data_IF_045931995331
#
_entry.id   IF_045931995331
#
_cell.length_a   1.000
_cell.length_b   1.000
_cell.length_c   1.000
_cell.angle_alpha   90.00
_cell.angle_beta   90.00
_cell.angle_gamma   90.00
#
_symmetry.space_group_name_H-M   'P 1'
#
loop_
_entity.id
_entity.type
_entity.pdbx_description
1 polymer ?
#
# COMPACT_ATOMS: atom_id res chain seq x y z
N UNK A 1 16.19 -25.36 -15.36
CA UNK A 1 16.96 -23.90 -15.63
C UNK A 1 15.74 -23.14 -16.09
N UNK A 2 15.68 -21.71 -15.73
CA UNK A 2 15.42 -20.68 -15.83
C UNK A 2 15.11 -20.49 -17.77
N UNK A 3 13.71 -20.62 -18.18
CA UNK A 3 13.17 -20.90 -19.89
C UNK A 3 13.69 -18.46 -19.97
N UNK A 4 14.03 -18.44 -21.50
CA UNK A 4 14.02 -17.19 -21.77
C UNK A 4 12.78 -16.73 -21.66
N UNK A 5 11.45 -17.07 -22.00
CA UNK A 5 10.09 -16.67 -22.06
C UNK A 5 9.88 -16.79 -20.40
N UNK A 6 10.35 -16.87 -19.31
CA UNK A 6 10.04 -16.94 -18.19
C UNK A 6 11.01 -15.06 -17.55
N UNK A 7 11.82 -15.41 -18.00
CA UNK A 7 12.48 -14.07 -17.73
C UNK A 7 11.83 -13.13 -18.47
N UNK A 8 11.38 -13.07 -19.46
CA UNK A 8 10.78 -12.13 -20.10
C UNK A 8 9.40 -11.93 -19.81
N UNK A 9 8.99 -12.62 -19.49
CA UNK A 9 7.06 -12.54 -18.69
C UNK A 9 7.72 -11.77 -17.26
N UNK A 10 8.66 -12.01 -16.34
CA UNK A 10 9.07 -11.79 -15.14
C UNK A 10 9.33 -10.02 -15.73
N UNK A 11 10.12 -9.70 -16.49
CA UNK A 11 10.35 -8.40 -16.73
C UNK A 11 9.45 -7.63 -17.06
N UNK A 12 8.14 -7.89 -17.69
CA UNK A 12 7.55 -7.36 -18.38
C UNK A 12 6.66 -6.80 -16.94
N UNK A 13 6.39 -7.73 -15.59
CA UNK A 13 5.68 -7.35 -14.74
C UNK A 13 6.31 -6.05 -13.77
N UNK A 14 7.34 -5.18 -14.41
CA UNK A 14 7.38 -4.00 -14.08
C UNK A 14 6.68 -3.07 -14.87
N UNK A 15 5.66 -3.27 -15.73
CA UNK A 15 4.58 -2.44 -16.33
C UNK A 15 2.99 -3.44 -15.65
N UNK A 16 2.33 -2.00 -15.24
CA UNK A 16 0.94 -2.21 -14.91
C UNK A 16 -0.07 -3.38 -15.85
N UNK A 17 -0.01 -2.85 -16.93
CA UNK A 17 -0.70 -3.61 -18.05
C UNK A 17 -0.77 -4.94 -18.08
N UNK A 18 0.67 -5.25 -18.02
CA UNK A 18 1.21 -6.67 -17.43
C UNK A 18 0.86 -7.73 -16.74
N UNK A 19 0.53 -6.74 -15.33
CA UNK A 19 0.84 -7.62 -13.87
C UNK A 19 -0.78 -7.77 -14.02
N UNK A 20 -1.61 -6.89 -14.54
CA UNK A 20 -3.00 -7.10 -14.72
C UNK A 20 -3.60 -8.02 -15.57
N UNK A 21 -2.95 -8.36 -16.72
CA UNK A 21 -3.31 -9.19 -17.57
C UNK A 21 -2.59 -11.04 -17.11
N UNK A 22 -1.48 -10.57 -16.62
CA UNK A 22 -0.83 -12.05 -15.94
C UNK A 22 -1.59 -12.35 -14.25
N UNK A 23 -2.27 -11.50 -13.77
CA UNK A 23 -2.26 -11.54 -12.41
C UNK A 23 -0.92 -11.79 -11.44
N UNK A 24 0.19 -11.09 -11.50
CA UNK A 24 1.25 -11.44 -10.72
C UNK A 24 1.91 -10.21 -10.53
N UNK A 25 2.37 -10.69 -9.48
CA UNK A 25 3.45 -9.14 -9.09
C UNK A 25 4.88 -9.95 -9.00
N UNK A 26 5.78 -8.90 -8.61
CA UNK A 26 7.21 -9.03 -8.40
C UNK A 26 7.40 -8.95 -6.56
N UNK A 27 8.45 -9.94 -6.07
CA UNK A 27 8.89 -9.18 -4.73
C UNK A 27 10.28 -9.41 -4.74
N UNK A 28 10.90 -8.30 -4.34
CA UNK A 28 12.49 -8.06 -4.10
C UNK A 28 13.26 -8.00 -3.03
N UNK A 29 13.88 -8.88 -2.94
CA UNK A 29 15.05 -8.60 -1.70
C UNK A 29 14.78 -9.85 -0.52
N UNK A 30 15.61 -10.05 0.33
CA UNK A 30 15.25 -11.00 1.31
C UNK A 30 14.47 -10.88 2.01
N UNK A 31 14.50 -9.95 2.94
CA UNK A 31 13.39 -9.25 3.97
C UNK A 31 11.76 -9.47 3.19
N UNK A 32 12.22 -8.86 2.48
CA UNK A 32 9.98 -9.20 1.38
C UNK A 32 9.82 -10.39 0.83
N UNK A 33 11.60 -11.16 -0.12
CA UNK A 33 10.67 -12.35 -0.03
C UNK A 33 10.21 -13.43 1.08
N UNK A 34 10.88 -13.04 2.34
CA UNK A 34 10.58 -13.91 3.72
C UNK A 34 9.40 -13.00 4.25
N UNK A 35 8.73 -12.06 4.04
CA UNK A 35 7.46 -11.67 4.43
C UNK A 35 6.35 -12.72 3.93
N UNK A 36 6.55 -12.17 2.12
CA UNK A 36 5.84 -13.20 1.36
C UNK A 36 5.79 -14.61 1.39
N UNK A 37 6.95 -15.25 1.95
CA UNK A 37 6.50 -16.77 2.13
C UNK A 37 6.16 -17.02 3.45
N UNK A 38 5.93 -15.70 4.50
CA UNK A 38 5.45 -16.47 6.01
C UNK A 38 4.04 -15.93 5.78
N UNK A 39 3.48 -15.24 4.64
CA UNK A 39 1.95 -14.84 4.21
C UNK A 39 1.21 -15.97 3.82
N UNK A 40 -0.58 -15.86 3.33
CA UNK A 40 -1.51 -16.48 2.85
C UNK A 40 -0.92 -16.38 1.10
N UNK A 41 0.36 -15.34 0.58
CA UNK A 41 -0.01 -14.62 -0.83
C UNK A 41 1.02 -16.31 -1.32
N UNK A 42 -0.05 -16.80 -2.61
CA UNK A 42 0.14 -17.78 -3.51
C UNK A 42 2.37 -17.45 -4.46
N UNK A 43 2.62 -18.14 -4.15
CA UNK A 43 4.26 -17.63 -4.74
C UNK A 43 4.12 -18.58 -6.00
N UNK A 44 4.33 -17.86 -7.52
CA UNK A 44 4.19 -19.20 -8.09
C UNK A 44 5.55 -19.35 -8.96
N UNK A 45 6.88 -18.30 -8.21
CA UNK A 45 7.90 -18.73 -8.54
C UNK A 45 9.31 -17.47 -7.19
N UNK A 46 10.00 -18.79 -7.72
CA UNK A 46 11.08 -18.11 -6.61
C UNK A 46 12.81 -18.21 -7.14
N UNK A 47 13.42 -17.30 -7.49
CA UNK A 47 14.35 -16.86 -8.28
C UNK A 47 15.54 -16.59 -7.45
N UNK A 48 17.28 -16.84 -7.17
CA UNK A 48 18.20 -16.64 -6.93
C UNK A 48 19.36 -16.75 -7.24
N UNK A 49 20.18 -15.92 -7.50
CA UNK A 49 21.66 -16.03 -7.82
C UNK A 49 22.86 -16.96 -6.97
N UNK A 50 23.41 -17.90 -7.58
CA UNK A 50 24.42 -18.69 -6.20
C UNK A 50 25.29 -18.03 -5.05
N UNK A 51 25.34 -16.41 -5.19
CA UNK A 51 26.00 -16.13 -4.59
C UNK A 51 24.96 -15.88 -3.45
N UNK A 52 24.18 -15.08 -3.66
CA UNK A 52 22.66 -15.38 -2.36
C UNK A 52 22.40 -16.64 -1.89
N UNK A 53 22.59 -17.89 -2.55
CA UNK A 53 22.09 -19.41 -1.87
C UNK A 53 22.73 -19.86 -1.34
N UNK A 54 24.17 -19.27 -1.51
CA UNK A 54 25.13 -20.25 -0.51
C UNK A 54 25.28 -18.90 0.34
N UNK A 55 25.22 -17.97 0.54
CA UNK A 55 25.00 -17.40 2.07
C UNK A 55 23.52 -17.38 2.56
N UNK A 56 22.34 -18.08 2.04
CA UNK A 56 21.16 -18.25 3.14
C UNK A 56 20.64 -19.57 2.15
N UNK A 57 21.26 -20.46 3.46
CA UNK A 57 20.32 -21.81 3.15
C UNK A 57 19.48 -21.75 3.31
N UNK A 58 18.52 -21.26 3.90
CA UNK A 58 16.66 -21.12 4.27
C UNK A 58 15.98 -20.96 2.93
N UNK A 59 16.53 -20.44 1.68
CA UNK A 59 15.88 -20.32 0.08
C UNK A 59 16.75 -21.28 -0.88
N UNK A 60 17.25 -22.36 -0.07
CA UNK A 60 17.83 -23.85 -1.13
C UNK A 60 16.53 -24.07 -2.14
N UNK A 61 15.98 -23.98 -1.79
CA UNK A 61 14.51 -24.26 -2.74
C UNK A 61 14.11 -22.93 -4.04
N UNK A 62 14.75 -22.02 -4.09
CA UNK A 62 14.32 -20.85 -5.21
C UNK A 62 15.51 -21.58 -6.39
N UNK A 63 15.22 -21.12 -7.90
CA UNK A 63 15.52 -21.59 -8.79
C UNK A 63 16.87 -21.26 -8.87
N UNK A 64 17.82 -21.32 -9.30
CA UNK A 64 18.96 -20.81 -9.34
C UNK A 64 19.04 -20.06 -10.94
N UNK A 65 19.46 -18.96 -10.88
CA UNK A 65 19.98 -18.21 -11.86
C UNK A 65 21.20 -17.21 -11.71
N UNK A 66 21.77 -17.01 -12.85
CA UNK A 66 22.63 -16.24 -13.14
C UNK A 66 22.35 -14.59 -12.45
N UNK A 67 23.45 -13.75 -12.13
CA UNK A 67 23.37 -12.58 -12.09
C UNK A 67 23.00 -11.65 -13.36
N UNK A 68 23.40 -11.76 -14.67
CA UNK A 68 22.63 -11.38 -15.47
C UNK A 68 21.13 -11.59 -15.77
N UNK A 69 20.54 -12.41 -15.59
CA UNK A 69 18.98 -13.22 -15.57
C UNK A 69 18.39 -12.61 -14.22
N UNK A 70 18.94 -12.34 -13.38
CA UNK A 70 18.69 -11.59 -12.14
C UNK A 70 18.37 -10.18 -12.45
N UNK A 71 19.77 -9.23 -13.03
CA UNK A 71 19.32 -8.05 -13.49
C UNK A 71 18.17 -8.04 -14.92
N UNK A 72 18.16 -8.70 -15.82
CA UNK A 72 17.09 -8.42 -16.38
C UNK A 72 15.74 -8.38 -16.40
N UNK A 73 15.15 -9.17 -14.67
CA UNK A 73 14.28 -10.22 -13.99
C UNK A 73 14.04 -8.58 -13.38
N UNK A 74 14.92 -8.10 -12.57
CA UNK A 74 14.86 -7.34 -11.06
C UNK A 74 14.29 -5.48 -11.86
N UNK A 75 13.82 -4.76 -11.25
CA UNK A 75 12.97 -3.84 -10.87
C UNK A 75 13.54 -2.75 -10.69
N UNK A 76 14.65 -2.75 -9.58
CA UNK A 76 15.44 -2.36 -8.80
C UNK A 76 17.06 -1.87 -9.68
N UNK A 77 17.81 -0.91 -8.85
CA UNK A 77 18.64 -0.64 -10.05
C UNK A 77 19.88 -1.40 -9.67
N UNK A 78 20.07 -1.59 -8.07
CA UNK A 78 20.99 -2.61 -8.04
C UNK A 78 20.21 -4.25 -7.65
N UNK A 79 20.15 -5.04 -8.36
CA UNK A 79 19.06 -6.42 -8.09
C UNK A 79 19.73 -7.01 -6.30
N UNK A 80 19.10 -7.68 -5.61
CA UNK A 80 19.14 -8.14 -4.38
C UNK A 80 19.74 -9.62 -4.32
N UNK A 81 19.92 -10.40 -5.11
CA UNK A 81 20.13 -11.76 -5.32
C UNK A 81 19.27 -12.49 -5.52
N UNK A 82 17.79 -11.87 -4.84
CA UNK A 82 16.76 -12.70 -4.73
C UNK A 82 15.69 -12.54 -5.29
N UNK A 83 14.61 -12.86 -5.82
CA UNK A 83 13.28 -12.45 -6.11
C UNK A 83 11.98 -13.70 -6.32
N UNK A 84 10.72 -13.11 -6.01
CA UNK A 84 9.60 -13.75 -6.03
C UNK A 84 8.53 -13.38 -6.88
N UNK A 85 8.00 -14.53 -7.71
CA UNK A 85 6.63 -14.07 -8.38
C UNK A 85 5.50 -14.33 -7.27
N UNK A 86 4.47 -13.77 -7.12
CA UNK A 86 3.05 -13.88 -6.71
C UNK A 86 2.17 -13.40 -7.31
N UNK A 87 1.04 -14.13 -7.04
CA UNK A 87 -0.16 -13.78 -7.76
C UNK A 87 -0.84 -12.19 -6.79
N UNK A 88 -1.12 -12.10 -7.75
CA UNK A 88 -2.19 -10.51 -7.41
C UNK A 88 -3.79 -11.39 -6.44
N UNK A 89 -4.00 -11.35 -5.17
CA UNK A 89 -5.41 -11.70 -4.83
C UNK A 89 -6.45 -11.40 -5.75
N UNK A 90 -7.49 -12.54 -6.35
CA UNK A 90 -8.41 -11.91 -6.42
C UNK A 90 -9.47 -11.02 -5.44
N UNK A 91 -9.91 -9.81 -5.89
CA UNK A 91 -10.57 -9.07 -4.92
C UNK A 91 -11.98 -9.47 -4.73
N UNK A 92 -12.84 -9.75 -3.92
CA UNK A 92 -14.11 -9.49 -3.48
C UNK A 92 -14.89 -8.83 -3.34
N UNK A 93 -16.18 -8.58 -2.77
CA UNK A 93 -16.70 -7.82 -2.19
C UNK A 93 -16.13 -6.92 -0.98
N UNK A 94 -16.33 -5.80 -0.90
CA UNK A 94 -15.28 -4.84 0.58
C UNK A 94 -15.64 -5.51 1.86
N UNK A 95 -15.70 -6.41 2.10
CA UNK A 95 -15.07 -6.44 3.94
C UNK A 95 -14.21 -5.78 4.89
N UNK A 96 -14.65 -5.22 4.90
CA UNK A 96 -14.04 -4.56 6.61
C UNK A 96 -14.45 -5.02 7.88
N UNK A 97 -13.23 -5.57 8.72
CA UNK A 97 -13.24 -5.65 10.34
C UNK A 97 -12.51 -5.01 11.36
N UNK A 98 -11.33 -4.03 10.59
CA UNK A 98 -10.89 -3.33 11.57
C UNK A 98 -11.26 -1.70 12.08
N UNK A 99 -11.39 -1.95 13.18
CA UNK A 99 -12.29 -0.98 14.30
C UNK A 99 -12.10 0.52 12.60
N UNK A 100 -10.80 0.95 12.49
CA UNK A 100 -11.03 2.13 11.22
C UNK A 100 -10.08 1.27 10.33
N UNK A 101 -11.03 1.92 8.99
CA UNK A 101 -10.67 1.96 7.10
C UNK A 101 -10.21 2.86 7.09
N UNK A 102 -8.76 2.85 6.27
CA UNK A 102 -7.91 4.03 6.00
C UNK A 102 -8.65 4.23 4.10
N UNK A 103 -8.86 4.85 3.99
CA UNK A 103 -9.97 5.30 2.56
C UNK A 103 -8.62 6.28 1.71
N UNK A 104 -8.00 5.67 1.11
CA UNK A 104 -6.75 7.20 0.23
C UNK A 104 -7.31 7.68 -1.19
N UNK A 105 -7.41 8.81 -1.40
CA UNK A 105 -8.26 9.17 -2.33
C UNK A 105 -6.73 10.25 -3.21
N UNK A 106 -6.79 9.95 -4.49
CA UNK A 106 -5.75 10.29 -5.48
C UNK A 106 -4.48 10.10 -5.00
N UNK A 107 -4.30 9.18 -4.16
CA UNK A 107 -2.37 8.99 -3.81
C UNK A 107 -1.74 8.72 -5.01
N UNK A 108 -1.04 9.27 -5.79
CA UNK A 108 -0.17 9.02 -6.83
C UNK A 108 1.23 8.24 -6.38
N UNK A 109 1.71 8.99 -5.43
CA UNK A 109 3.51 8.48 -5.20
C UNK A 109 3.51 7.13 -4.71
N UNK A 110 4.31 6.63 -5.37
CA UNK A 110 4.32 5.27 -4.80
C UNK A 110 5.34 5.14 -3.23
N UNK A 111 5.97 5.97 -2.76
CA UNK A 111 6.62 5.81 -1.70
C UNK A 111 5.60 6.40 -0.41
N UNK A 112 4.39 7.37 -0.96
CA UNK A 112 3.57 7.99 -0.29
C UNK A 112 2.39 6.70 0.35
N UNK A 113 2.05 6.14 -0.60
CA UNK A 113 1.20 4.54 -0.39
C UNK A 113 1.84 3.61 0.23
N UNK A 114 3.10 3.06 -0.07
CA UNK A 114 4.09 2.46 0.63
C UNK A 114 4.28 2.46 2.02
N UNK A 115 4.36 3.84 2.61
CA UNK A 115 4.33 4.08 3.64
C UNK A 115 2.38 4.29 4.75
N UNK A 116 1.94 4.81 4.12
CA UNK A 116 0.59 4.23 4.32
C UNK A 116 0.35 3.12 4.63
N UNK A 117 0.49 2.36 3.88
CA UNK A 117 0.21 0.92 3.91
C UNK A 117 0.99 0.16 5.34
N UNK A 118 2.07 1.00 5.38
CA UNK A 118 2.96 0.56 6.48
C UNK A 118 2.44 1.25 8.11
N UNK A 119 2.04 1.98 7.74
CA UNK A 119 1.86 3.23 8.79
C UNK A 119 0.24 2.56 9.18
N UNK A 120 -0.10 2.19 8.44
CA UNK A 120 -1.68 1.69 8.88
C UNK A 120 -1.71 0.49 9.65
N UNK A 121 -0.87 -1.09 9.10
CA UNK A 121 -0.34 -2.36 9.79
C UNK A 121 0.06 -1.76 11.02
N UNK A 122 0.97 -0.71 11.60
CA UNK A 122 1.74 -0.30 12.64
C UNK A 122 0.37 0.24 13.66
N UNK A 123 -0.11 0.75 13.42
CA UNK A 123 -1.32 1.36 13.81
C UNK A 123 -2.60 0.53 14.18
N UNK A 124 -2.78 -0.85 13.45
CA UNK A 124 -4.03 -1.94 13.64
C UNK A 124 -5.04 -1.67 12.91
N UNK A 125 -4.31 -0.93 11.51
CA UNK A 125 -5.54 -0.71 10.66
C UNK A 125 -5.51 -1.90 9.78
N UNK A 126 -6.12 -2.75 9.48
CA UNK A 126 -5.71 -4.17 8.50
C UNK A 126 -6.61 -3.88 7.38
N UNK A 127 -7.75 -2.85 7.32
CA UNK A 127 -8.29 -2.81 5.96
C UNK A 127 -7.81 -1.47 4.94
N UNK A 128 -7.67 -1.22 4.03
CA UNK A 128 -8.05 0.00 3.24
C UNK A 128 -8.32 0.38 1.47
N UNK A 129 -9.24 1.71 1.73
CA UNK A 129 -9.57 1.30 0.05
C UNK A 129 -9.22 2.80 -0.41
N UNK A 130 -8.30 2.09 -1.50
CA UNK A 130 -7.93 3.41 -2.85
C UNK A 130 -9.04 3.68 -3.98
N UNK A 131 -9.00 4.94 -4.23
CA UNK A 131 -9.25 5.38 -5.30
C UNK A 131 -8.73 4.65 -6.41
N UNK A 132 -9.75 4.37 -7.44
CA UNK A 132 -9.09 4.03 -8.79
C UNK A 132 -7.92 5.01 -9.10
N UNK A 133 -7.76 6.10 -9.11
CA UNK A 133 -6.91 6.97 -9.36
C UNK A 133 -5.63 7.04 -8.96
N UNK A 134 -5.43 6.22 -7.59
CA UNK A 134 -4.29 5.93 -6.46
C UNK A 134 -3.00 5.40 -7.45
N UNK A 135 -2.46 5.40 -7.17
CA UNK A 135 -0.93 4.42 -7.50
C UNK A 135 -1.24 2.90 -7.63
N UNK A 136 -1.23 2.13 -8.59
CA UNK A 136 -1.39 0.52 -8.00
C UNK A 136 -0.66 -0.25 -7.16
N UNK A 137 -1.20 -0.66 -6.20
CA UNK A 137 -0.50 -1.07 -4.53
C UNK A 137 0.79 -2.48 -5.44
N UNK A 138 0.59 -3.14 -6.63
CA UNK A 138 1.28 -3.76 -7.14
C UNK A 138 2.43 -3.39 -7.97
N UNK A 139 2.46 -2.25 -7.89
CA UNK A 139 4.03 -1.29 -8.37
C UNK A 139 4.85 -1.64 -7.47
N UNK A 140 6.16 -2.34 -8.23
CA UNK A 140 7.13 -2.72 -7.66
C UNK A 140 7.72 -2.01 -6.43
N UNK A 141 7.51 -0.22 -6.67
CA UNK A 141 7.99 1.12 -5.76
C UNK A 141 7.31 0.62 -4.57
N UNK A 142 5.84 0.58 -5.01
CA UNK A 142 5.07 0.62 -3.73
C UNK A 142 5.48 -0.35 -2.89
N UNK A 143 5.61 -2.31 -3.24
CA UNK A 143 5.38 -3.23 -3.14
C UNK A 143 6.91 -3.15 -2.10
N UNK A 144 8.26 -2.63 -2.70
CA UNK A 144 8.86 -2.32 -2.00
C UNK A 144 9.16 -1.22 -0.68
N UNK A 145 8.21 0.03 -1.04
CA UNK A 145 7.93 0.72 0.06
C UNK A 145 7.13 0.16 1.11
N UNK A 146 6.43 -0.95 1.65
CA UNK A 146 5.78 -1.01 2.06
C UNK A 146 6.13 -2.00 3.17
N UNK A 147 8.23 -2.47 3.27
CA UNK A 147 8.45 -3.20 4.12
C UNK A 147 7.59 -4.44 4.17
N UNK A 148 6.97 -5.42 3.68
CA UNK A 148 6.13 -6.54 3.71
C UNK A 148 5.01 -6.46 4.78
N UNK A 149 4.34 -5.11 5.07
CA UNK A 149 3.23 -4.53 5.49
C UNK A 149 2.26 -4.83 4.33
N UNK A 150 2.45 -4.63 3.13
CA UNK A 150 1.27 -5.28 1.86
C UNK A 150 0.37 -6.61 2.49
N UNK A 151 1.52 -7.67 2.74
CA UNK A 151 0.89 -8.59 2.91
C UNK A 151 -0.18 -9.26 4.30
N UNK A 152 -0.04 -8.15 5.38
CA UNK A 152 -0.78 -7.95 5.85
C UNK A 152 -2.14 -6.96 5.94
N UNK A 153 -2.23 -6.14 5.25
CA UNK A 153 -3.35 -5.20 5.18
C UNK A 153 -4.16 -5.79 4.03
N UNK A 154 -5.38 -5.99 3.98
CA UNK A 154 -6.27 -5.86 2.83
C UNK A 154 -6.28 -4.83 2.22
N UNK A 155 -6.38 -4.28 0.96
CA UNK A 155 -6.74 -3.22 0.18
C UNK A 155 -7.09 -3.54 -1.29
N UNK A 156 -8.66 -2.86 -1.48
CA UNK A 156 -9.27 -2.91 -2.22
C UNK A 156 -9.40 -1.67 -3.15
N UNK A 157 -9.66 -1.48 -4.40
CA UNK A 157 -10.06 -0.40 -5.02
C UNK A 157 -10.83 -0.23 -5.41
N UNK A 158 -12.47 0.77 -5.42
CA UNK A 158 -13.40 1.33 -5.35
C UNK A 158 -13.45 3.09 -5.53
N UNK A 159 -14.67 2.92 -5.91
CA UNK A 159 -15.24 4.43 -6.29
C UNK A 159 -15.45 5.25 -4.76
N UNK A 160 -14.85 5.84 -4.46
CA UNK A 160 -14.88 6.41 -2.66
C UNK A 160 -16.47 6.76 -2.67
N UNK A 161 -16.78 8.19 -3.32
CA UNK A 161 -17.93 8.34 -3.12
C UNK A 161 -19.40 7.37 -2.61
N UNK A 162 -19.96 6.57 -3.04
CA UNK A 162 -20.61 5.46 -3.08
C UNK A 162 -19.82 4.53 -2.01
N UNK A 163 -18.76 4.09 -1.56
CA UNK A 163 -18.39 3.41 -0.81
C UNK A 163 -18.54 4.33 0.94
N UNK A 164 -18.20 5.12 0.71
CA UNK A 164 -18.41 6.27 2.02
C UNK A 164 -19.69 6.22 2.17
N UNK A 165 -20.68 6.92 1.28
CA UNK A 165 -22.32 7.20 1.69
C UNK A 165 -22.72 5.76 2.08
N UNK A 166 -22.61 4.55 1.99
CA UNK A 166 -22.69 3.12 2.07
C UNK A 166 -22.69 3.32 3.46
N UNK A 167 -21.04 3.27 3.85
CA UNK A 167 -20.69 3.42 5.10
C UNK A 167 -21.31 4.09 6.50
N UNK A 168 -21.54 5.67 5.84
CA UNK A 168 -22.16 6.58 6.68
C UNK A 168 -23.53 6.56 6.35
N UNK A 169 -24.45 5.66 6.10
CA UNK A 169 -25.58 5.05 6.30
C UNK A 169 -25.93 3.88 6.85
N UNK A 170 -24.49 3.30 7.69
CA UNK A 170 -24.38 2.28 8.56
C UNK A 170 -24.20 2.93 9.96
N UNK A 171 -23.91 3.85 9.71
CA UNK A 171 -23.25 5.03 11.06
C UNK A 171 -22.38 5.11 11.43
N UNK A 172 -21.29 4.65 10.46
CA UNK A 172 -19.95 5.00 10.53
C UNK A 172 -19.46 6.77 10.55
N UNK A 173 -18.27 7.21 11.48
CA UNK A 173 -17.97 8.40 10.94
C UNK A 173 -16.85 8.39 9.98
N UNK A 174 -16.56 9.41 9.10
CA UNK A 174 -16.03 9.29 7.97
C UNK A 174 -14.91 10.37 8.46
N UNK A 175 -13.98 10.30 8.64
CA UNK A 175 -13.18 11.41 8.78
C UNK A 175 -12.34 12.05 7.74
N UNK A 176 -12.25 13.30 7.57
CA UNK A 176 -11.69 13.70 6.31
C UNK A 176 -10.58 14.25 6.75
N UNK A 177 -8.80 14.15 6.12
CA UNK A 177 -7.90 14.85 6.83
C UNK A 177 -7.85 16.19 5.44
N UNK A 178 -7.95 17.26 6.15
CA UNK A 178 -8.41 19.04 5.84
C UNK A 178 -7.82 19.78 6.27
N UNK A 179 -7.38 21.09 5.85
CA UNK A 179 -6.31 22.10 6.20
C UNK A 179 -7.65 22.82 7.55
N UNK A 180 -9.06 23.07 7.15
CA UNK A 180 -9.83 23.39 8.28
C UNK A 180 -10.79 22.24 8.48
N UNK A 181 -11.03 22.42 9.89
CA UNK A 181 -11.58 21.17 10.37
C UNK A 181 -11.91 21.40 11.90
N UNK A 182 -12.39 20.62 12.71
CA UNK A 182 -12.14 20.37 14.01
C UNK A 182 -10.33 19.87 14.24
N UNK A 183 -9.89 20.48 15.70
CA UNK A 183 -9.04 19.90 16.40
C UNK A 183 -8.12 18.67 16.46
N UNK A 184 -8.23 17.82 15.68
CA UNK A 184 -7.67 16.24 15.84
C UNK A 184 -6.93 16.17 17.17
N UNK A 185 -5.99 17.16 17.86
CA UNK A 185 -5.65 16.52 19.13
C UNK A 185 -6.64 17.12 20.39
N UNK A 186 -7.34 17.73 19.83
CA UNK A 186 -8.92 18.12 21.01
C UNK A 186 -9.92 17.45 20.88
N UNK A 187 -10.10 16.03 19.86
CA UNK A 187 -11.30 15.45 19.74
C UNK A 187 -11.06 14.87 21.25
N UNK A 188 -12.81 14.75 21.89
CA UNK A 188 -13.04 13.90 22.90
C UNK A 188 -13.49 12.23 22.65
N UNK A 189 -14.44 12.46 21.41
CA UNK A 189 -14.77 11.05 21.33
C UNK A 189 -14.25 10.78 19.72
N UNK A 190 -13.88 9.64 19.84
CA UNK A 190 -13.36 8.97 18.23
C UNK A 190 -13.80 7.51 18.07
N UNK A 191 -15.42 7.71 17.51
CA UNK A 191 -16.10 6.53 17.17
C UNK A 191 -15.03 6.03 15.73
N UNK A 192 -15.84 4.63 16.17
CA UNK A 192 -15.38 4.09 14.93
C UNK A 192 -15.48 4.55 13.60
N UNK A 193 -14.37 4.36 12.48
CA UNK A 193 -15.40 4.80 11.18
C UNK A 193 -13.68 4.85 10.13
N UNK A 194 -13.85 5.60 8.92
CA UNK A 194 -13.55 6.01 7.66
C UNK A 194 -12.16 6.85 7.86
N UNK A 195 -10.78 6.84 8.07
CA UNK A 195 -10.04 8.21 7.61
C UNK A 195 -10.04 7.71 6.52
N UNK A 196 -9.97 9.42 5.79
CA UNK A 196 -10.04 9.77 4.28
C UNK A 196 -8.73 10.82 3.89
N UNK A 197 -7.24 10.13 3.63
CA UNK A 197 -6.68 10.86 2.78
C UNK A 197 -6.54 10.96 1.82
N UNK A 198 -6.31 12.32 1.24
CA UNK A 198 -6.32 13.06 -0.01
C UNK A 198 -5.01 13.45 -0.68
N UNK A 199 -4.65 13.10 -1.68
CA UNK A 199 -3.43 13.53 -2.21
C UNK A 199 -2.78 15.21 -2.11
N UNK A 200 -1.78 15.29 -2.63
CA UNK A 200 -0.79 16.06 -1.90
C UNK A 200 -0.99 17.18 -2.76
N UNK A 201 -1.19 17.04 -3.88
CA UNK A 201 -1.57 18.44 -5.37
C UNK A 201 -3.38 18.66 -4.85
N UNK A 202 -4.11 18.05 -4.33
CA UNK A 202 -5.41 18.63 -4.50
C UNK A 202 -6.12 18.17 -3.21
N UNK A 203 -5.41 17.43 -2.25
CA UNK A 203 -6.77 17.01 -0.98
C UNK A 203 -7.03 15.78 -1.60
N UNK A 204 -8.40 16.26 -1.08
CA UNK A 204 -9.93 14.89 -0.64
C UNK A 204 -10.42 16.10 -1.93
N UNK A 205 -10.62 15.07 -2.94
CA UNK A 205 -11.51 15.90 -4.26
C UNK A 205 -12.89 16.19 -3.82
N UNK A 206 -13.56 16.65 -4.60
CA UNK A 206 -14.80 17.84 -4.58
C UNK A 206 -15.87 16.66 -4.80
N UNK A 207 -15.66 15.63 -5.07
CA UNK A 207 -17.01 15.15 -5.17
C UNK A 207 -17.09 13.72 -3.63
N UNK A 208 -15.87 13.53 -3.01
CA UNK A 208 -15.36 12.87 -1.98
C UNK A 208 -16.03 13.99 -0.68
N UNK A 209 -15.77 15.15 -0.06
CA UNK A 209 -15.85 15.99 0.60
C UNK A 209 -17.22 15.88 1.21
N UNK A 210 -18.69 15.85 0.52
CA UNK A 210 -19.91 15.51 0.81
C UNK A 210 -20.23 14.60 1.85
N UNK A 211 -19.37 13.69 1.71
CA UNK A 211 -19.41 12.40 2.24
C UNK A 211 -18.97 12.45 4.13
N UNK A 212 -17.71 13.48 4.00
CA UNK A 212 -17.24 13.97 5.03
C UNK A 212 -18.25 14.29 6.58
N UNK A 213 -18.26 13.36 7.63
CA UNK A 213 -19.35 13.74 8.72
C UNK A 213 -18.19 14.48 10.02
N UNK A 214 -16.93 14.16 9.88
CA UNK A 214 -15.77 14.33 10.55
C UNK A 214 -14.75 15.41 10.16
N UNK A 215 -14.54 16.81 9.76
CA UNK A 215 -13.26 17.29 9.17
C UNK A 215 -12.39 17.19 10.16
N UNK A 216 -10.73 16.58 10.11
CA UNK A 216 -10.07 17.28 11.07
C UNK A 216 -9.36 17.32 10.65
N UNK A 217 -8.02 18.61 11.61
CA UNK A 217 -7.27 19.62 11.06
C UNK A 217 -5.97 19.25 12.07
N UNK A 218 -4.70 18.63 11.30
CA UNK A 218 -3.56 18.72 12.50
C UNK A 218 -3.05 20.32 12.03
N UNK A 219 -3.35 20.95 13.20
CA UNK A 219 -2.85 22.63 13.75
C UNK A 219 -1.58 22.68 13.55
N UNK A 220 -1.44 23.79 12.80
CA UNK A 220 0.19 24.45 12.73
C UNK A 220 0.31 25.65 14.23
N UNK A 221 1.61 24.99 14.10
CA UNK A 221 2.12 26.23 15.15
C UNK A 221 2.88 27.21 14.90
N UNK A 222 2.83 28.16 15.57
CA UNK A 222 3.76 29.49 15.08
C UNK A 222 3.42 29.81 14.22
N UNK A 223 4.26 30.43 13.26
CA UNK A 223 4.11 31.38 12.19
C UNK A 223 4.64 30.51 10.77
N UNK A 224 4.27 29.04 10.83
CA UNK A 224 4.51 28.40 10.06
C UNK A 224 3.78 29.06 8.44
N UNK A 225 4.32 28.53 7.48
CA UNK A 225 4.77 29.00 6.13
C UNK A 225 4.15 28.09 5.20
N UNK A 226 4.39 26.47 5.74
CA UNK A 226 4.56 25.51 4.59
C UNK A 226 2.55 25.48 4.57
N UNK A 227 2.38 25.26 3.34
CA UNK A 227 1.13 24.92 3.21
C UNK A 227 -0.02 23.79 3.62
N UNK A 228 1.02 22.40 3.11
CA UNK A 228 0.67 21.46 3.83
C UNK A 228 1.91 20.26 4.13
N UNK A 229 1.31 19.39 4.95
CA UNK A 229 1.88 18.21 5.10
C UNK A 229 1.86 17.48 3.94
N UNK A 230 3.19 16.61 3.79
CA UNK A 230 2.95 15.00 3.21
C UNK A 230 1.84 14.69 3.51
N UNK A 231 0.99 13.84 2.64
CA UNK A 231 -0.09 13.01 2.69
C UNK A 231 0.46 12.10 4.01
N UNK A 232 1.45 11.14 3.31
CA UNK A 232 2.11 10.21 4.72
C UNK A 232 2.01 10.43 5.86
N UNK A 233 2.51 11.55 6.17
CA UNK A 233 3.16 12.20 7.35
C UNK A 233 1.71 12.83 7.71
N UNK A 234 1.22 13.47 7.33
CA UNK A 234 -0.57 13.54 7.92
C UNK A 234 -1.35 12.63 8.11
N UNK A 235 -1.32 11.70 7.34
CA UNK A 235 -2.33 10.51 7.06
C UNK A 235 -1.21 9.70 8.88
N UNK A 236 -0.44 9.57 8.89
CA UNK A 236 0.66 8.86 10.41
C UNK A 236 -0.20 9.64 11.36
N UNK A 237 -0.15 10.72 11.97
CA UNK A 237 -0.42 11.38 12.72
C UNK A 237 -1.76 11.39 12.77
N UNK A 238 -2.29 11.57 12.04
CA UNK A 238 -3.99 10.99 12.36
C UNK A 238 -4.56 9.57 12.49
N UNK A 239 -3.79 8.56 12.19
CA UNK A 239 -4.01 7.43 12.71
C UNK A 239 -3.38 7.47 13.67
N UNK A 240 -2.08 7.84 14.29
CA UNK A 240 -1.87 7.39 15.82
C UNK A 240 -2.56 8.18 16.37
N UNK A 241 -3.21 9.22 16.33
CA UNK A 241 -4.06 9.99 17.22
C UNK A 241 -5.52 9.53 17.28
N UNK A 242 -6.43 9.03 16.19
CA UNK A 242 -7.64 8.28 15.73
C UNK A 242 -7.74 7.44 16.73
N UNK A 243 -6.63 6.30 16.56
CA UNK A 243 -6.33 4.85 17.13
C UNK A 243 -6.18 4.93 18.37
N UNK A 244 -5.89 5.81 19.38
CA UNK A 244 -5.35 5.87 21.23
C UNK A 244 -6.24 5.92 21.34
#
# INVERSE_FOLDING_TARGET
MITKNTIKTIASLKQQKFRKEQGLFVVEGRKMVEELLSSDFETVGLYATEAFLSGHPAFAGAEPVSTVQMEQMSGLDTPPGILAVAKIPTQGEIRTSSRFVLALDGIANPGNMGTLIRTAEWFGIGDMVCSPDCVEIWNPKVVQATMGSLFRVKVWEADLPPYLLQARSEGKAIYGALLEGENLFGMREKPEGIIVIGSESHGIRAEVLPCITHPVTIPRVGDSVTESLNAAVAGGIIMAELTR
#
